data_IF_459804729786
#
_entry.id   IF_459804729786
#
_cell.length_a   1.000
_cell.length_b   1.000
_cell.length_c   1.000
_cell.angle_alpha   90.00
_cell.angle_beta   90.00
_cell.angle_gamma   90.00
#
_symmetry.space_group_name_H-M   'P 1'
#
loop_
_entity.id
_entity.type
_entity.pdbx_description
1 polymer ?
#
# COMPACT_ATOMS: atom_id res chain seq x y z
N UNK A 1 4.73 -10.49 -37.14
CA UNK A 1 4.89 -12.11 -37.58
C UNK A 1 5.56 -12.29 -38.76
N UNK A 2 6.64 -12.96 -38.85
CA UNK A 2 6.96 -13.38 -40.52
C UNK A 2 6.10 -14.00 -40.94
N UNK A 3 5.14 -13.81 -42.01
CA UNK A 3 4.37 -15.00 -43.01
C UNK A 3 4.94 -15.73 -43.20
N UNK A 4 6.25 -16.15 -43.67
CA UNK A 4 7.06 -17.38 -44.03
C UNK A 4 7.11 -18.39 -43.40
N UNK A 5 6.98 -18.06 -42.18
CA UNK A 5 7.55 -19.27 -41.29
C UNK A 5 6.03 -20.30 -41.11
N UNK A 6 5.80 -21.47 -40.53
CA UNK A 6 4.93 -22.04 -39.88
C UNK A 6 3.67 -21.56 -38.71
N UNK A 7 2.87 -20.81 -38.99
CA UNK A 7 2.13 -20.77 -37.80
C UNK A 7 1.09 -21.13 -37.31
N UNK A 8 1.39 -21.63 -36.16
CA UNK A 8 -0.19 -22.57 -35.69
C UNK A 8 -0.68 -21.28 -34.60
N UNK A 9 -2.63 -21.51 -34.60
CA UNK A 9 -3.25 -20.91 -33.94
C UNK A 9 -4.00 -21.96 -33.09
N UNK A 10 -4.05 -21.49 -31.42
CA UNK A 10 -4.44 -22.65 -30.27
C UNK A 10 -5.55 -21.35 -29.49
N UNK A 11 -6.64 -22.01 -28.93
CA UNK A 11 -6.99 -21.28 -28.09
C UNK A 11 -7.57 -22.67 -27.11
N UNK A 12 -8.66 -22.69 -26.19
CA UNK A 12 -9.28 -23.62 -25.56
C UNK A 12 -9.84 -24.48 -25.84
N UNK A 13 -10.80 -24.56 -26.73
CA UNK A 13 -11.28 -25.65 -27.81
C UNK A 13 -11.23 -25.63 -28.66
N UNK A 14 -10.15 -24.64 -29.53
CA UNK A 14 -10.35 -24.38 -31.12
C UNK A 14 -10.93 -23.58 -31.86
N UNK A 15 -12.33 -23.46 -30.99
CA UNK A 15 -12.87 -22.51 -31.76
C UNK A 15 -12.69 -20.91 -32.34
N UNK A 16 -12.17 -20.41 -31.56
CA UNK A 16 -11.78 -19.15 -31.90
C UNK A 16 -10.47 -19.01 -32.60
N UNK A 17 -9.14 -20.07 -32.17
CA UNK A 17 -8.52 -20.05 -32.97
C UNK A 17 -8.57 -20.27 -34.23
N UNK A 18 -9.81 -21.19 -34.76
CA UNK A 18 -10.00 -21.29 -36.12
C UNK A 18 -10.37 -20.06 -36.89
N UNK A 19 -11.17 -19.43 -36.05
CA UNK A 19 -11.55 -17.83 -36.65
C UNK A 19 -9.54 -16.88 -36.86
N UNK A 20 -9.32 -17.20 -36.01
CA UNK A 20 -8.00 -16.81 -35.80
C UNK A 20 -7.26 -17.10 -37.09
N UNK A 21 -7.55 -17.71 -37.84
CA UNK A 21 -7.02 -18.10 -39.19
C UNK A 21 -7.17 -17.74 -40.58
N UNK A 22 -8.40 -17.27 -40.26
CA UNK A 22 -8.77 -16.89 -41.82
C UNK A 22 -8.49 -14.78 -41.58
N UNK A 23 -7.96 -14.55 -40.18
CA UNK A 23 -7.45 -13.03 -40.11
C UNK A 23 -5.95 -13.22 -40.54
N UNK A 24 -5.07 -14.45 -40.43
CA UNK A 24 -3.81 -14.53 -40.79
C UNK A 24 -3.74 -14.91 -41.90
N UNK A 25 -4.59 -15.35 -42.87
CA UNK A 25 -4.77 -15.98 -43.88
C UNK A 25 -4.63 -14.79 -45.09
N UNK A 26 -6.08 -14.10 -44.49
CA UNK A 26 -5.84 -12.24 -45.14
C UNK A 26 -4.64 -11.59 -45.22
N UNK A 27 -3.46 -11.96 -43.99
CA UNK A 27 -2.97 -10.92 -43.96
C UNK A 27 -1.08 -11.49 -44.39
N UNK A 28 -1.39 -12.72 -45.17
CA UNK A 28 -0.24 -13.25 -46.29
C UNK A 28 0.28 -14.26 -45.57
N UNK A 29 -0.15 -14.86 -44.81
CA UNK A 29 0.28 -15.60 -43.89
C UNK A 29 -0.40 -17.68 -44.41
N UNK A 30 0.61 -18.14 -45.33
CA UNK A 30 0.76 -19.14 -46.22
C UNK A 30 0.48 -20.46 -45.85
N UNK A 31 0.98 -20.71 -44.68
CA UNK A 31 1.34 -21.66 -43.76
C UNK A 31 0.62 -22.06 -42.13
N UNK A 32 -0.35 -22.73 -42.32
CA UNK A 32 -1.34 -21.90 -41.15
C UNK A 32 -1.84 -23.89 -40.67
N UNK A 33 -1.94 -23.39 -38.93
CA UNK A 33 -2.34 -24.64 -38.82
C UNK A 33 -3.33 -24.04 -37.31
N UNK A 34 -4.31 -25.24 -37.60
CA UNK A 34 -4.86 -25.14 -35.92
C UNK A 34 -4.71 -25.89 -34.89
N UNK A 35 -4.66 -26.12 -33.73
CA UNK A 35 -4.49 -26.91 -32.86
C UNK A 35 -6.05 -28.37 -32.48
N UNK A 36 -6.38 -29.11 -32.79
CA UNK A 36 -7.31 -29.52 -33.19
C UNK A 36 -7.80 -29.96 -31.31
N UNK A 37 -9.02 -29.70 -31.15
CA UNK A 37 -9.33 -29.55 -29.74
C UNK A 37 -8.64 -28.77 -28.86
N UNK A 38 -7.99 -27.43 -29.20
CA UNK A 38 -7.63 -26.45 -28.24
C UNK A 38 -6.37 -27.19 -27.29
N UNK A 39 -6.05 -25.98 -25.79
CA UNK A 39 -5.38 -26.88 -25.52
C UNK A 39 -6.48 -27.61 -24.28
N UNK A 40 -7.31 -27.90 -24.24
CA UNK A 40 -8.26 -28.91 -23.63
C UNK A 40 -7.99 -29.96 -23.94
N UNK A 41 -7.73 -30.42 -25.18
CA UNK A 41 -7.38 -31.68 -26.12
C UNK A 41 -5.68 -31.83 -25.08
N UNK A 42 -4.60 -30.92 -25.26
CA UNK A 42 -3.41 -31.31 -24.82
C UNK A 42 -3.49 -30.83 -23.29
N UNK A 43 -4.51 -31.02 -22.90
CA UNK A 43 -4.23 -30.94 -21.55
C UNK A 43 -5.02 -32.65 -21.10
N UNK A 44 -5.94 -32.80 -21.89
CA UNK A 44 -6.42 -34.03 -21.60
C UNK A 44 -5.54 -35.45 -22.37
N UNK A 45 -4.44 -35.23 -22.93
CA UNK A 45 -3.74 -36.05 -23.23
C UNK A 45 -2.27 -35.84 -22.75
N UNK A 46 -2.54 -35.57 -21.92
CA UNK A 46 -1.28 -35.44 -20.57
C UNK A 46 -0.23 -34.94 -20.94
N UNK A 47 -0.22 -33.75 -22.07
CA UNK A 47 1.03 -33.04 -22.70
C UNK A 47 1.65 -32.16 -21.33
N UNK A 48 2.85 -31.66 -21.55
CA UNK A 48 3.67 -30.99 -20.19
C UNK A 48 2.80 -29.84 -20.67
N UNK A 49 2.36 -28.97 -19.86
CA UNK A 49 2.31 -27.61 -20.08
C UNK A 49 3.56 -26.92 -19.07
N UNK A 50 3.84 -25.58 -19.85
CA UNK A 50 5.00 -24.46 -18.92
C UNK A 50 3.87 -23.77 -18.18
N UNK A 51 4.40 -23.62 -17.13
CA UNK A 51 3.58 -21.62 -16.02
C UNK A 51 2.68 -22.52 -15.53
N UNK A 52 1.94 -23.43 -15.43
CA UNK A 52 1.01 -24.45 -14.36
C UNK A 52 1.99 -25.60 -14.04
N UNK A 53 2.52 -25.41 -12.36
CA UNK A 53 2.78 -26.19 -11.21
C UNK A 53 1.49 -27.25 -11.81
N UNK A 54 1.72 -28.32 -12.41
CA UNK A 54 0.54 -29.67 -12.59
C UNK A 54 1.52 -30.25 -11.30
N UNK A 55 0.15 -30.54 -10.25
CA UNK A 55 0.25 -31.38 -9.09
C UNK A 55 0.04 -32.47 -9.94
N UNK A 56 0.92 -33.45 -10.85
CA UNK A 56 0.35 -35.09 -11.34
C UNK A 56 -0.47 -35.55 -9.92
N UNK A 57 -1.82 -36.08 -10.67
CA UNK A 57 -3.16 -36.73 -10.32
C UNK A 57 -2.43 -38.16 -9.91
N UNK A 58 -1.52 -38.18 -8.69
CA UNK A 58 -1.17 -39.56 -8.60
C UNK A 58 -1.49 -39.95 -6.81
N UNK A 59 -1.16 -40.47 -5.81
CA UNK A 59 -1.31 -40.57 -4.68
C UNK A 59 -0.28 -39.62 -3.69
N UNK A 60 -1.08 -38.71 -2.97
CA UNK A 60 -0.88 -38.05 -2.57
C UNK A 60 0.06 -38.44 -1.06
N UNK A 61 1.73 -38.26 -1.33
CA UNK A 61 2.61 -38.51 -0.26
C UNK A 61 3.88 -37.95 -0.26
N UNK A 62 3.49 -36.78 -0.88
CA UNK A 62 4.57 -35.90 -1.19
C UNK A 62 4.19 -34.53 0.20
N UNK A 63 5.54 -34.44 1.23
CA UNK A 63 5.23 -33.80 2.28
C UNK A 63 5.70 -32.04 2.14
N UNK A 64 4.10 -31.82 1.99
CA UNK A 64 3.57 -30.52 1.85
C UNK A 64 5.30 -29.38 2.24
N UNK A 65 5.85 -28.87 1.16
CA UNK A 65 6.51 -27.56 1.24
C UNK A 65 5.86 -26.59 2.06
N UNK A 66 6.24 -25.93 3.18
CA UNK A 66 5.57 -25.21 4.05
C UNK A 66 5.70 -23.73 3.10
N UNK A 67 4.07 -23.95 2.45
CA UNK A 67 3.84 -22.21 0.97
C UNK A 67 4.28 -21.27 2.22
N UNK A 68 4.80 -20.60 2.50
CA UNK A 68 5.11 -19.36 2.95
C UNK A 68 3.98 -18.32 2.96
N UNK A 69 3.48 -18.29 3.91
CA UNK A 69 2.07 -18.02 3.94
C UNK A 69 2.42 -16.56 4.29
N UNK A 70 2.44 -15.88 3.14
CA UNK A 70 2.63 -14.35 3.12
C UNK A 70 1.21 -14.00 3.45
N UNK A 71 0.84 -13.22 4.83
CA UNK A 71 0.15 -12.31 5.16
C UNK A 71 0.07 -11.28 4.47
N UNK A 72 -1.17 -10.92 4.10
CA UNK A 72 -1.49 -9.87 2.60
C UNK A 72 -1.68 -8.74 3.47
N UNK A 73 -1.35 -7.74 3.87
CA UNK A 73 -2.32 -6.49 4.56
C UNK A 73 -3.93 -6.33 3.85
N UNK A 74 -5.15 -5.74 4.23
CA UNK A 74 -6.67 -5.71 4.17
C UNK A 74 -6.93 -4.53 3.07
N UNK A 75 -7.25 -4.20 2.60
CA UNK A 75 -7.66 -2.64 2.35
C UNK A 75 -8.67 -2.43 2.86
N UNK A 76 -9.31 -1.27 3.47
CA UNK A 76 -10.56 -0.64 3.98
C UNK A 76 -11.13 0.52 2.94
N UNK A 77 -12.45 0.47 2.66
CA UNK A 77 -12.83 1.97 1.89
C UNK A 77 -12.88 2.69 2.96
N UNK A 78 -13.16 3.86 2.26
CA UNK A 78 -13.66 5.53 2.89
C UNK A 78 -14.84 5.24 3.51
N UNK A 79 -16.24 4.14 3.03
CA UNK A 79 -17.30 4.40 3.61
C UNK A 79 -16.75 3.26 4.76
N UNK A 80 -16.85 2.13 4.70
CA UNK A 80 -16.44 1.26 5.53
C UNK A 80 -15.62 2.05 6.80
N UNK A 81 -14.47 2.51 6.75
CA UNK A 81 -13.85 3.40 7.55
C UNK A 81 -15.00 4.45 8.35
N UNK A 82 -15.64 4.97 7.67
CA UNK A 82 -16.65 5.76 8.01
C UNK A 82 -17.52 5.07 8.73
N UNK A 83 -18.33 4.02 9.04
CA UNK A 83 -18.66 3.28 9.93
C UNK A 83 -18.28 3.15 11.28
N UNK A 84 -17.04 2.64 10.95
CA UNK A 84 -16.22 2.11 12.08
C UNK A 84 -16.28 3.88 13.18
N UNK A 85 -16.06 4.34 12.24
CA UNK A 85 -15.77 5.65 13.26
C UNK A 85 -16.69 5.81 14.24
N UNK A 86 -18.38 5.80 13.05
CA UNK A 86 -19.16 6.23 14.07
C UNK A 86 -20.07 5.04 14.74
N UNK A 87 -19.89 3.47 14.45
CA UNK A 87 -20.37 3.11 15.32
C UNK A 87 -19.63 2.76 16.30
N UNK A 88 -18.21 1.99 16.71
CA UNK A 88 -17.45 1.74 17.14
C UNK A 88 -16.22 2.73 17.69
N UNK A 89 -16.12 3.64 18.08
CA UNK A 89 -15.08 4.28 17.98
C UNK A 89 -14.09 3.66 19.30
N UNK A 90 -13.00 3.77 19.11
CA UNK A 90 -11.95 3.43 19.87
C UNK A 90 -11.53 1.44 19.92
N UNK A 91 -12.52 0.85 18.94
CA UNK A 91 -12.09 -0.31 18.57
C UNK A 91 -11.02 -0.92 17.76
N UNK A 92 -10.47 -0.21 17.17
CA UNK A 92 -9.67 -0.07 15.82
C UNK A 92 -8.40 1.40 16.72
N UNK A 93 -6.85 1.05 16.05
CA UNK A 93 -6.10 2.13 16.10
C UNK A 93 -6.08 2.81 14.76
N UNK A 94 -6.03 4.15 14.62
CA UNK A 94 -6.07 5.00 13.43
C UNK A 94 -4.42 5.52 13.15
N UNK A 95 -3.82 5.14 12.27
CA UNK A 95 -2.29 6.04 11.97
C UNK A 95 -2.44 7.00 10.79
N UNK A 96 -2.20 8.29 11.25
CA UNK A 96 -1.37 8.62 9.73
C UNK A 96 -0.03 8.66 9.51
N UNK A 97 0.45 8.42 8.78
CA UNK A 97 1.56 8.26 7.90
C UNK A 97 2.65 9.13 7.64
N UNK A 98 1.60 10.20 7.28
CA UNK A 98 2.16 11.83 6.70
C UNK A 98 3.11 12.70 7.47
N UNK A 99 4.09 13.49 7.26
CA UNK A 99 4.96 14.02 8.00
C UNK A 99 3.84 14.96 9.22
N UNK A 100 4.37 15.60 10.21
CA UNK A 100 3.31 16.24 11.19
C UNK A 100 2.90 17.57 10.70
N UNK A 101 3.64 18.02 9.56
CA UNK A 101 3.16 19.78 9.07
C UNK A 101 1.86 19.32 8.44
N UNK A 102 1.82 18.39 7.17
CA UNK A 102 0.37 17.59 6.70
C UNK A 102 -0.37 17.12 7.55
N UNK A 103 -0.34 16.47 8.95
CA UNK A 103 -1.24 15.93 9.74
C UNK A 103 -2.00 17.74 10.42
N UNK A 104 -0.90 18.82 10.56
CA UNK A 104 -1.25 20.08 11.66
C UNK A 104 -2.47 20.54 10.28
N UNK A 105 -2.27 20.42 9.01
CA UNK A 105 -3.51 20.87 8.17
C UNK A 105 -4.31 20.65 8.48
N UNK A 106 -4.52 19.12 7.99
CA UNK A 106 -5.83 18.75 8.58
C UNK A 106 -5.81 17.44 8.41
N UNK A 107 -6.21 16.39 9.43
CA UNK A 107 -6.65 14.94 9.76
C UNK A 107 -7.81 14.59 9.80
N UNK A 108 -7.67 12.96 9.78
CA UNK A 108 -9.06 12.36 10.96
C UNK A 108 -9.51 12.37 12.36
N UNK A 109 -10.56 12.82 12.48
CA UNK A 109 -11.17 12.76 14.28
C UNK A 109 -10.33 10.99 14.18
N UNK A 110 -9.96 10.75 16.10
CA UNK A 110 -9.34 9.90 16.05
C UNK A 110 -7.78 9.60 15.68
N UNK A 111 -7.41 10.01 14.75
CA UNK A 111 -6.31 9.52 14.17
C UNK A 111 -4.73 10.11 14.68
N UNK A 112 -3.83 8.92 14.59
CA UNK A 112 -2.87 9.83 15.50
C UNK A 112 -1.35 9.98 14.25
N UNK A 113 -0.96 10.78 14.57
CA UNK A 113 0.30 10.95 13.55
C UNK A 113 1.35 9.90 14.17
N UNK A 114 1.98 9.15 13.24
CA UNK A 114 3.44 8.48 13.58
C UNK A 114 4.37 8.42 12.66
N UNK A 115 5.35 8.52 12.61
CA UNK A 115 6.42 8.71 11.32
C UNK A 115 6.55 7.10 10.80
N UNK A 116 6.56 6.80 9.93
CA UNK A 116 7.07 5.19 9.04
C UNK A 116 7.58 4.44 9.87
N UNK A 117 8.65 4.90 10.31
CA UNK A 117 10.29 4.19 10.41
C UNK A 117 9.93 3.49 12.57
N UNK A 118 8.75 4.74 13.07
CA UNK A 118 8.34 4.74 14.23
C UNK A 118 7.16 3.71 14.27
N UNK A 119 6.21 3.28 13.34
CA UNK A 119 5.40 2.51 13.20
C UNK A 119 5.96 1.25 13.05
N UNK A 120 6.28 1.21 12.22
CA UNK A 120 6.88 -0.01 11.81
C UNK A 120 8.47 -0.64 12.50
N UNK A 121 8.96 -0.48 14.02
CA UNK A 121 9.47 -0.75 14.75
C UNK A 121 9.16 -1.12 16.18
N UNK A 122 7.70 0.05 16.43
CA UNK A 122 7.39 0.15 17.55
C UNK A 122 6.36 -1.20 17.94
N UNK A 123 7.07 -2.10 19.10
CA UNK A 123 5.93 -2.87 19.57
C UNK A 123 4.34 -2.29 19.46
N UNK A 124 4.11 -1.29 20.26
CA UNK A 124 3.15 -1.04 20.49
C UNK A 124 1.61 -0.71 19.47
N UNK A 125 2.49 -0.76 18.01
CA UNK A 125 1.47 -0.65 17.22
C UNK A 125 1.06 -2.14 16.56
N UNK A 126 2.01 -3.23 16.94
CA UNK A 126 2.47 -4.35 16.62
C UNK A 126 1.58 -5.64 17.49
N UNK A 127 1.63 -4.98 18.73
CA UNK A 127 0.67 -6.17 19.50
C UNK A 127 -0.64 -5.22 20.17
N UNK A 128 -1.68 -4.97 19.24
CA UNK A 128 -3.38 -4.61 19.45
C UNK A 128 -3.88 -5.55 19.20
N UNK A 129 -5.20 -5.12 19.66
CA UNK A 129 -6.50 -5.91 19.98
C UNK A 129 -7.22 -5.74 19.04
N UNK A 130 -7.36 -4.50 18.25
CA UNK A 130 -7.99 -3.89 17.38
C UNK A 130 -7.51 -4.05 16.30
N UNK A 131 -8.07 -4.12 14.84
CA UNK A 131 -7.35 -3.71 13.60
C UNK A 131 -6.53 -2.45 13.24
N UNK A 132 -5.45 -2.66 12.66
CA UNK A 132 -4.80 -1.27 12.44
C UNK A 132 -4.89 -0.71 11.18
N UNK A 133 -5.40 0.31 11.11
CA UNK A 133 -5.63 1.33 10.04
C UNK A 133 -4.64 2.27 9.39
N UNK A 134 -4.10 1.88 8.96
CA UNK A 134 -3.27 3.07 8.42
C UNK A 134 -3.39 4.17 7.19
N UNK A 135 -3.49 5.29 7.15
CA UNK A 135 -4.00 6.55 6.16
C UNK A 135 -2.51 7.18 5.52
N UNK A 136 -3.04 7.90 4.52
CA UNK A 136 -1.75 8.76 4.09
C UNK A 136 -2.87 9.28 2.80
N UNK A 137 -1.75 10.67 2.18
CA UNK A 137 -2.86 11.54 1.43
C UNK A 137 -3.56 10.48 0.65
N UNK A 138 -2.97 9.36 -0.57
CA UNK A 138 -3.73 8.47 -1.43
C UNK A 138 -3.77 7.23 -1.09
N UNK A 139 -3.19 6.96 -0.12
CA UNK A 139 -3.01 5.83 0.11
C UNK A 139 -1.95 4.70 -0.35
N UNK A 140 -0.87 5.13 -1.04
CA UNK A 140 0.18 4.71 -1.63
C UNK A 140 0.96 4.09 -0.36
N UNK A 141 1.83 4.90 0.00
CA UNK A 141 2.46 4.42 1.60
C UNK A 141 1.53 3.93 1.92
N UNK A 142 0.42 3.83 2.59
CA UNK A 142 0.12 3.35 3.51
C UNK A 142 -0.41 1.54 3.09
N UNK A 143 -0.71 1.31 1.73
CA UNK A 143 -0.88 -0.11 1.28
C UNK A 143 0.77 -0.59 1.31
N UNK A 144 1.76 0.24 1.11
CA UNK A 144 3.57 -0.55 1.38
C UNK A 144 3.27 -0.88 2.63
N UNK A 145 3.36 0.13 3.81
CA UNK A 145 3.86 0.14 4.91
C UNK A 145 2.84 -0.71 5.52
N UNK A 146 1.34 -1.38 5.48
CA UNK A 146 0.65 -1.94 5.69
C UNK A 146 0.88 -3.77 5.05
N UNK A 147 1.54 -3.58 3.82
CA UNK A 147 2.03 -4.99 3.44
C UNK A 147 3.27 -5.58 4.42
N UNK A 148 4.36 -4.12 4.62
CA UNK A 148 5.18 -4.58 5.34
C UNK A 148 5.14 -4.81 6.97
N UNK A 149 4.33 -4.18 7.23
CA UNK A 149 3.50 -4.77 8.76
C UNK A 149 2.77 -6.17 8.98
N UNK A 150 1.88 -5.97 7.91
CA UNK A 150 1.50 -7.40 8.20
C UNK A 150 2.53 -8.62 7.87
N UNK A 151 3.71 -8.66 7.63
CA UNK A 151 4.39 -9.65 7.73
C UNK A 151 5.20 -9.74 9.05
N UNK A 152 5.56 -8.59 10.41
CA UNK A 152 5.86 -8.36 11.62
C UNK A 152 4.50 -8.77 12.50
N UNK A 153 3.34 -8.96 12.12
CA UNK A 153 2.47 -8.93 13.28
C UNK A 153 1.20 -10.16 12.57
N UNK A 154 0.77 -10.60 13.83
CA UNK A 154 -0.70 -11.28 13.62
C UNK A 154 -2.29 -10.52 13.95
N UNK A 155 -1.54 -8.89 14.24
CA UNK A 155 -3.05 -8.30 13.99
C UNK A 155 -3.25 -7.79 12.77
N UNK A 156 -5.04 -7.81 12.48
CA UNK A 156 -5.27 -7.28 11.20
C UNK A 156 -4.64 -5.86 11.33
N UNK A 157 -4.17 -5.49 9.76
CA UNK A 157 -3.97 -4.66 9.46
C UNK A 157 -4.65 -3.91 8.24
N UNK A 158 -5.15 -2.87 7.47
CA UNK A 158 -5.71 -2.26 6.93
C UNK A 158 -5.02 -1.21 6.85
N UNK A 159 -5.53 -0.80 5.15
CA UNK A 159 -4.72 0.19 4.57
C UNK A 159 -5.90 0.96 3.73
N UNK A 160 -6.12 2.20 4.10
CA UNK A 160 -6.96 3.30 3.78
C UNK A 160 -7.10 3.27 1.89
N UNK A 161 -7.84 2.89 1.55
CA UNK A 161 -8.37 2.80 -0.29
C UNK A 161 -8.16 4.74 -0.79
N UNK A 162 -7.26 4.67 -1.23
CA UNK A 162 -7.84 6.32 -2.16
C UNK A 162 -7.44 7.44 -0.86
N UNK A 163 -6.77 7.14 0.05
CA UNK A 163 -6.42 7.23 1.29
C UNK A 163 -7.53 8.63 1.70
N UNK A 164 -6.54 10.04 2.41
CA UNK A 164 -7.39 11.63 2.66
C UNK A 164 -8.06 11.71 1.46
N UNK A 165 -7.52 11.82 0.72
CA UNK A 165 -7.84 12.09 -0.45
C UNK A 165 -9.49 11.71 -1.20
N UNK A 166 -9.48 10.50 -1.11
CA UNK A 166 -11.03 9.67 -1.13
C UNK A 166 -11.97 10.05 -0.14
N UNK A 167 -11.24 9.63 1.10
CA UNK A 167 -12.35 10.36 2.00
C UNK A 167 -12.84 11.90 1.98
N UNK A 168 -11.98 12.94 1.74
CA UNK A 168 -12.85 14.03 1.76
C UNK A 168 -13.35 13.99 0.43
N UNK A 169 -12.99 13.67 -0.68
CA UNK A 169 -13.60 13.97 -1.53
C UNK A 169 -15.10 13.54 -1.31
N UNK A 170 -15.31 12.19 -1.42
CA UNK A 170 -16.96 10.99 -0.65
C UNK A 170 -17.52 12.63 0.13
N UNK A 171 -16.64 12.79 1.20
CA UNK A 171 -17.53 13.06 2.26
C UNK A 171 -17.99 15.09 2.20
N UNK A 172 -17.48 15.25 0.85
CA UNK A 172 -17.66 16.68 0.56
C UNK A 172 -19.06 16.12 -0.44
N UNK A 173 -18.58 15.34 -1.21
CA UNK A 173 -20.17 14.82 -1.88
C UNK A 173 -21.31 13.70 -1.75
N UNK A 174 -20.86 13.77 -0.14
CA UNK A 174 -22.35 13.45 0.87
C UNK A 174 -22.94 14.61 1.47
N UNK A 175 -22.47 15.64 1.03
CA UNK A 175 -22.68 16.68 1.69
C UNK A 175 -23.51 17.84 1.36
N UNK A 176 -23.25 17.15 -0.30
CA UNK A 176 -24.70 17.86 -1.17
C UNK A 176 -25.31 17.28 -1.96
N UNK A 177 -26.24 16.74 -0.82
CA UNK A 177 -27.71 16.45 -1.07
C UNK A 177 -28.64 17.34 -1.02
N UNK A 178 -28.22 18.38 -1.15
CA UNK A 178 -29.66 19.62 -0.77
C UNK A 178 -28.46 20.89 -1.58
N UNK A 179 -28.29 20.37 -2.98
CA UNK A 179 -27.91 21.57 -3.66
C UNK A 179 -29.37 22.39 -4.38
N UNK A 180 -30.04 23.10 -3.57
CA UNK A 180 -30.75 24.35 -4.47
C UNK A 180 -29.69 25.53 -4.21
N UNK A 181 -29.23 26.27 -5.30
CA UNK A 181 -29.26 27.70 -4.84
C UNK A 181 -28.18 28.00 -3.75
N UNK A 182 -27.29 28.53 -3.84
CA UNK A 182 -26.31 29.59 -4.20
C UNK A 182 -24.98 29.88 -3.51
N UNK A 183 -24.02 30.75 -4.54
CA UNK A 183 -22.79 31.05 -4.01
C UNK A 183 -21.87 30.54 -4.05
N UNK A 184 -20.76 30.12 -5.13
CA UNK A 184 -19.18 30.24 -4.06
C UNK A 184 -18.89 31.17 -3.20
N UNK A 185 -18.15 31.07 -1.73
CA UNK A 185 -17.51 31.97 -0.86
C UNK A 185 -15.94 31.91 -1.94
N UNK A 186 -15.88 32.93 -2.44
CA UNK A 186 -14.51 33.20 -2.66
C UNK A 186 -14.10 33.71 -1.40
N UNK A 187 -12.99 33.20 -1.14
CA UNK A 187 -12.32 34.26 0.28
C UNK A 187 -11.81 35.12 -0.07
N UNK A 188 -12.19 36.06 1.01
CA UNK A 188 -11.88 37.39 1.21
C UNK A 188 -10.42 37.74 0.80
N UNK A 189 -10.10 39.15 0.24
CA UNK A 189 -9.20 39.55 0.39
C UNK A 189 -8.01 40.03 1.64
N UNK A 190 -6.66 39.30 2.10
CA UNK A 190 -6.55 39.51 3.46
C UNK A 190 -5.82 41.56 3.45
N UNK A 191 -6.58 42.55 3.11
CA UNK A 191 -6.39 43.66 3.48
C UNK A 191 -4.93 43.51 4.68
N UNK A 192 -3.90 44.01 4.20
CA UNK A 192 -2.79 44.91 5.16
C UNK A 192 -3.23 45.59 6.45
N UNK A 193 -3.14 45.22 7.80
CA UNK A 193 -2.93 45.59 8.93
C UNK A 193 -1.45 45.26 9.64
N UNK A 194 -1.38 46.27 10.29
CA UNK A 194 0.25 46.21 10.77
C UNK A 194 0.55 45.33 11.96
N UNK A 195 1.43 44.58 11.84
CA UNK A 195 2.31 43.55 12.16
C UNK A 195 2.49 43.86 14.25
N UNK A 196 1.71 43.05 15.40
CA UNK A 196 1.81 43.16 16.69
C UNK A 196 3.51 43.23 16.44
N UNK A 197 4.02 44.11 18.10
CA UNK A 197 5.33 44.33 18.18
C UNK A 197 6.03 42.91 19.02
N UNK A 198 7.32 42.39 18.71
CA UNK A 198 7.87 41.83 19.04
C UNK A 198 8.12 41.54 20.64
N UNK A 199 7.26 40.45 21.14
CA UNK A 199 7.34 40.52 23.00
C UNK A 199 8.88 39.85 22.82
N UNK A 200 9.80 39.91 24.20
CA UNK A 200 11.27 40.10 24.43
C UNK A 200 11.65 38.66 24.18
N UNK A 201 12.50 38.58 23.45
CA UNK A 201 13.03 36.84 23.41
C UNK A 201 13.13 35.84 24.49
N UNK A 202 13.03 34.76 24.73
CA UNK A 202 12.83 33.82 25.52
C UNK A 202 14.64 34.16 25.95
N UNK A 203 15.39 33.86 27.34
CA UNK A 203 16.25 33.42 26.87
C UNK A 203 16.93 31.89 26.97
N UNK A 204 18.08 31.67 26.22
CA UNK A 204 18.50 30.40 25.69
C UNK A 204 18.51 29.08 27.04
N UNK A 205 17.86 27.73 27.08
CA UNK A 205 18.26 27.32 27.90
C UNK A 205 19.81 26.82 28.24
N UNK A 206 20.21 26.97 29.46
CA UNK A 206 21.71 26.73 30.03
C UNK A 206 22.53 25.12 29.76
N UNK A 207 23.21 25.09 29.25
CA UNK A 207 23.93 23.98 29.35
C UNK A 207 24.00 23.08 30.57
N UNK A 208 23.69 21.86 30.57
CA UNK A 208 23.63 20.78 31.41
C UNK A 208 25.29 20.40 31.24
N UNK A 209 25.70 19.96 33.07
CA UNK A 209 27.40 19.65 32.93
C UNK A 209 27.31 18.09 32.24
N UNK A 210 28.46 18.29 31.34
CA UNK A 210 29.24 16.92 31.14
C UNK A 210 30.11 16.20 32.38
N UNK A 211 29.88 14.90 31.84
CA UNK A 211 30.49 14.10 33.05
C UNK A 211 32.05 14.34 32.83
N UNK A 212 33.22 14.74 34.06
CA UNK A 212 34.46 14.44 32.80
C UNK A 212 35.19 12.51 32.96
N UNK A 213 36.02 13.23 31.42
CA UNK A 213 36.66 11.66 31.02
C UNK A 213 38.19 11.57 31.69
N UNK A 214 38.67 11.04 32.21
CA UNK A 214 39.70 10.89 33.03
C UNK A 214 40.93 10.42 31.80
N UNK A 215 42.13 11.93 31.82
CA UNK A 215 43.24 12.32 30.31
C UNK A 215 44.58 10.60 30.72
N UNK A 216 45.13 10.05 29.76
CA UNK A 216 45.59 9.16 30.36
C UNK A 216 47.31 9.55 31.17
N UNK A 217 48.16 8.58 31.04
CA UNK A 217 49.64 9.35 32.32
C UNK A 217 50.34 9.54 31.13
N UNK A 218 51.68 10.82 31.30
CA UNK A 218 52.92 11.08 30.61
C UNK A 218 53.79 10.82 31.38
N UNK A 219 54.80 9.89 30.98
CA UNK A 219 55.86 9.16 31.48
C UNK A 219 56.68 10.14 31.59
N UNK A 220 57.67 10.28 32.80
CA UNK A 220 58.60 10.95 32.90
C UNK A 220 59.90 10.33 33.57
N UNK A 221 61.16 10.18 32.52
CA UNK A 221 62.31 8.89 32.62
C UNK A 221 63.48 9.86 33.30
N UNK A 222 64.02 9.13 34.02
CA UNK A 222 65.59 9.47 34.43
C UNK A 222 65.68 10.58 35.24
N UNK A 223 67.11 10.55 36.49
CA UNK A 223 68.49 10.49 36.35
C UNK A 223 68.75 11.40 37.85
N UNK A 224 69.77 10.77 38.09
CA UNK A 224 70.52 11.28 39.01
C UNK A 224 70.80 11.44 40.69
#
# INVERSE_FOLDING_TARGET
>A
LDPTFPTMTVCNSAYRSSMGLGILERNGFKDLYNMAGGSEAWIAAGLPLYGAEIPASGPKTAAQQPQRAVRLADRISTEELKRLLLDLPGSFDLIDIRPPQHFADYHLPASKNVEIAELLDNPAYLTGAGPLIIVDRDGSLAMMVAGIISQKTQRTVKALYGGLSAYWTESTLGATGTAADTGLPLSPPVQGGPMPPAGPAQPAPSAQPQPDQPKPPAKKSAGC
#
